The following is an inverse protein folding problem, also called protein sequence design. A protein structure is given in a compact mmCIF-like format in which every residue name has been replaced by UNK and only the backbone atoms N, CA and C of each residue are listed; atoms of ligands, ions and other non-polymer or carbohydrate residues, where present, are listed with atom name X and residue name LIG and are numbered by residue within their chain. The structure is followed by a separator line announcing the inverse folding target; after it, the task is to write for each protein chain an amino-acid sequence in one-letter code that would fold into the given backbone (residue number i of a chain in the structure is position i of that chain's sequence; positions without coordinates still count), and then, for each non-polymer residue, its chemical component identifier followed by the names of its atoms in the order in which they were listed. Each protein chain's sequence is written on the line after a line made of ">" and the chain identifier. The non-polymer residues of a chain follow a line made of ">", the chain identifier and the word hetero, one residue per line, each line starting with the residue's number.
data_IF_301807959055
#
_entry.id   IF_301807959055
#
_cell.length_a   1.000
_cell.length_b   1.000
_cell.length_c   1.000
_cell.angle_alpha   90.00
_cell.angle_beta   90.00
_cell.angle_gamma   90.00
#
_symmetry.space_group_name_H-M   'P 1'
#
loop_
_entity.id
_entity.type
_entity.pdbx_description
1 polymer ?
#
# COMPACT_ATOMS: atom_id res chain seq x y z
N UNK A 1 -14.51 1.89 -1.49
CA UNK A 1 -14.86 2.28 -2.87
C UNK A 1 -12.85 2.86 -3.36
N UNK A 2 -12.28 1.65 -2.30
CA UNK A 2 -10.97 2.60 -3.16
C UNK A 2 -10.39 2.28 -4.43
N UNK A 3 -10.97 1.65 -4.73
CA UNK A 3 -10.24 1.17 -6.45
C UNK A 3 -11.06 2.01 -8.08
N UNK A 4 -11.49 2.95 -7.09
CA UNK A 4 -12.16 3.62 -7.52
C UNK A 4 -11.12 4.83 -8.53
N UNK A 5 -9.99 4.54 -8.94
CA UNK A 5 -9.02 5.42 -9.37
C UNK A 5 -9.06 6.70 -10.65
N UNK A 6 -10.09 6.51 -11.31
CA UNK A 6 -10.66 6.81 -12.55
C UNK A 6 -12.18 7.50 -12.45
N UNK A 7 -12.43 7.66 -11.13
CA UNK A 7 -13.49 8.47 -11.33
C UNK A 7 -13.05 10.17 -11.12
N UNK A 8 -14.13 10.43 -11.98
CA UNK A 8 -14.19 11.94 -12.09
C UNK A 8 -15.24 12.57 -12.21
N UNK A 9 -16.56 12.07 -12.11
CA UNK A 9 -17.72 12.69 -12.08
C UNK A 9 -18.53 11.75 -11.06
N UNK A 10 -18.69 12.44 -9.93
CA UNK A 10 -19.49 11.87 -8.85
C UNK A 10 -21.13 12.72 -8.10
N UNK A 11 -22.31 12.05 -8.87
CA UNK A 11 -23.31 12.59 -8.62
C UNK A 11 -24.42 12.07 -7.58
N UNK A 12 -24.68 12.32 -6.22
CA UNK A 12 -24.56 11.99 -4.85
C UNK A 12 -26.03 12.57 -3.86
N UNK A 13 -26.43 13.51 -4.95
CA UNK A 13 -27.83 14.19 -4.42
C UNK A 13 -28.89 13.55 -3.74
N UNK A 14 -29.87 14.00 -2.75
CA UNK A 14 -30.44 13.28 -2.62
C UNK A 14 -30.87 12.15 -1.69
N UNK A 15 -29.61 12.08 -0.92
CA UNK A 15 -29.07 11.01 0.18
C UNK A 15 -28.70 11.71 1.43
N UNK A 16 -28.45 10.58 2.42
CA UNK A 16 -28.39 10.49 4.10
C UNK A 16 -27.18 11.05 4.63
N UNK A 17 -26.35 11.63 3.59
CA UNK A 17 -25.16 12.29 3.72
C UNK A 17 -25.23 13.40 5.39
N UNK A 18 -25.04 13.26 6.74
CA UNK A 18 -25.48 14.06 7.39
C UNK A 18 -24.30 15.14 8.10
N UNK A 19 -22.94 14.30 7.65
CA UNK A 19 -21.77 15.21 8.29
C UNK A 19 -20.84 15.34 7.59
N UNK A 20 -20.54 16.48 7.19
CA UNK A 20 -19.62 17.63 5.81
C UNK A 20 -17.93 17.12 5.88
N UNK A 21 -17.83 16.58 7.11
CA UNK A 21 -16.20 15.53 7.33
C UNK A 21 -16.55 14.35 6.56
N UNK A 22 -17.49 13.71 6.18
CA UNK A 22 -17.47 13.15 5.05
C UNK A 22 -17.13 13.33 3.41
N UNK A 23 -17.01 14.08 3.35
CA UNK A 23 -16.72 14.63 2.08
C UNK A 23 -15.07 14.90 2.03
N UNK A 24 -14.28 14.93 3.00
CA UNK A 24 -13.12 14.32 2.93
C UNK A 24 -12.55 13.31 2.43
N UNK A 25 -13.37 12.28 2.67
CA UNK A 25 -13.37 10.92 2.03
C UNK A 25 -13.16 10.67 0.60
N UNK A 26 -13.82 11.55 -0.33
CA UNK A 26 -13.29 12.02 -1.43
C UNK A 26 -12.81 12.71 -2.18
N UNK A 27 -11.17 13.33 -0.98
CA UNK A 27 -9.95 13.18 -1.49
C UNK A 27 -9.22 12.59 -1.93
N UNK A 28 -9.24 11.08 -1.32
CA UNK A 28 -8.65 10.00 -2.49
C UNK A 28 -8.59 9.93 -3.82
N UNK A 29 -10.07 10.35 -4.39
CA UNK A 29 -10.33 10.53 -6.09
C UNK A 29 -9.25 11.26 -6.50
N UNK A 30 -8.09 10.50 -7.23
CA UNK A 30 -7.16 11.54 -8.06
C UNK A 30 -7.87 12.32 -9.69
N UNK A 31 -8.93 11.30 -9.58
CA UNK A 31 -9.57 12.00 -11.19
C UNK A 31 -10.82 12.67 -10.81
N UNK A 32 -10.96 12.69 -9.74
CA UNK A 32 -12.61 13.80 -9.05
C UNK A 32 -12.63 15.27 -9.88
N UNK A 33 -13.55 15.38 -10.59
CA UNK A 33 -13.57 16.61 -10.93
C UNK A 33 -14.65 17.27 -11.12
N UNK A 34 -15.70 16.22 -10.93
CA UNK A 34 -17.34 17.14 -10.62
C UNK A 34 -17.86 16.44 -9.63
N UNK A 35 -18.68 16.98 -8.72
CA UNK A 35 -19.36 16.39 -7.17
C UNK A 35 -20.69 17.37 -7.54
N UNK A 36 -22.10 16.75 -7.37
CA UNK A 36 -23.43 17.21 -6.89
C UNK A 36 -23.44 16.48 -5.68
N UNK A 37 -23.64 17.12 -4.65
CA UNK A 37 -24.79 16.50 -3.11
C UNK A 37 -25.80 17.13 -2.64
N UNK A 38 -26.55 17.78 -3.61
CA UNK A 38 -27.71 18.59 -3.45
C UNK A 38 -28.53 18.05 -2.75
N UNK A 39 -29.26 18.49 -1.87
CA UNK A 39 -30.47 17.57 -1.27
C UNK A 39 -29.97 16.64 -0.14
N UNK A 40 -28.97 16.52 0.47
CA UNK A 40 -28.32 16.12 1.19
C UNK A 40 -28.37 16.54 2.87
N UNK A 41 -28.40 15.84 4.01
CA UNK A 41 -28.99 16.61 5.43
C UNK A 41 -27.36 17.46 5.93
N UNK A 42 -25.77 17.65 5.08
CA UNK A 42 -25.03 17.88 5.59
C UNK A 42 -25.07 19.14 4.48
N UNK A 43 -25.89 19.21 3.86
CA UNK A 43 -25.74 20.65 2.41
C UNK A 43 -26.81 21.74 2.89
N UNK A 44 -27.44 21.33 3.90
CA UNK A 44 -29.08 22.05 4.01
C UNK A 44 -28.62 23.63 4.15
N UNK A 45 -29.76 24.73 3.30
CA UNK A 45 -30.08 26.07 3.59
C UNK A 45 -28.72 26.86 2.63
N UNK A 46 -27.95 26.62 1.67
CA UNK A 46 -27.46 27.25 1.01
C UNK A 46 -26.31 28.24 1.04
N UNK A 47 -25.84 28.34 2.53
CA UNK A 47 -24.75 28.91 2.89
C UNK A 47 -23.56 28.37 2.46
N UNK A 48 -22.72 29.76 1.73
CA UNK A 48 -21.50 29.93 1.65
C UNK A 48 -20.65 29.00 1.92
N UNK A 49 -20.82 28.89 3.06
CA UNK A 49 -20.04 27.94 3.83
C UNK A 49 -19.47 26.42 3.68
N UNK A 50 -20.53 25.99 3.11
CA UNK A 50 -20.51 24.30 2.59
C UNK A 50 -19.83 24.71 1.18
N UNK A 51 -20.13 25.57 0.35
CA UNK A 51 -19.70 25.55 -0.79
C UNK A 51 -17.74 26.14 -0.74
N UNK A 52 -17.46 26.89 0.30
CA UNK A 52 -16.23 27.06 0.78
C UNK A 52 -15.41 25.94 1.42
N UNK A 53 -16.26 25.25 1.91
CA UNK A 53 -15.84 24.17 2.64
C UNK A 53 -15.21 22.93 1.75
N UNK A 54 -16.17 23.17 0.28
CA UNK A 54 -15.69 21.94 -0.48
C UNK A 54 -14.71 22.52 -1.57
N UNK A 55 -14.53 23.72 -1.67
CA UNK A 55 -13.70 24.57 -2.41
C UNK A 55 -12.12 24.35 -1.58
N UNK A 56 -11.83 24.26 -0.17
CA UNK A 56 -10.93 23.84 0.75
C UNK A 56 -10.30 22.86 0.82
N UNK A 57 -11.43 21.84 0.71
CA UNK A 57 -11.23 20.27 1.34
C UNK A 57 -11.09 19.18 -0.30
N UNK A 58 -11.47 19.78 -1.46
CA UNK A 58 -11.47 19.21 -2.21
C UNK A 58 -10.45 19.68 -3.73
N UNK A 59 -9.31 20.10 -3.15
CA UNK A 59 -8.34 20.45 -4.03
C UNK A 59 -8.40 20.43 -5.58
N UNK A 60 -8.63 19.10 -6.05
CA UNK A 60 -8.62 18.58 -7.09
C UNK A 60 -10.32 18.59 -7.78
N UNK A 61 -11.13 19.08 -7.30
CA UNK A 61 -12.39 19.46 -8.04
C UNK A 61 -12.58 20.62 -8.50
N UNK A 62 -13.34 20.31 -9.70
CA UNK A 62 -13.62 21.66 -10.32
C UNK A 62 -14.93 22.37 -10.72
N UNK A 63 -16.02 21.24 -10.54
CA UNK A 63 -17.04 21.57 -10.27
C UNK A 63 -17.93 21.10 -9.49
N UNK A 64 -18.91 22.26 -8.90
CA UNK A 64 -19.04 21.48 -7.53
C UNK A 64 -20.80 22.29 -8.03
N UNK A 65 -21.61 21.27 -7.97
CA UNK A 65 -23.22 21.41 -8.16
C UNK A 65 -23.45 22.28 -9.64
N UNK A 66 -22.44 22.03 -10.26
CA UNK A 66 -22.75 22.67 -11.78
C UNK A 66 -22.32 24.28 -11.87
N UNK A 67 -21.66 24.54 -10.83
CA UNK A 67 -20.48 25.52 -10.47
C UNK A 67 -19.43 25.41 -10.58
N UNK A 68 -18.55 26.52 -11.65
CA UNK A 68 -17.51 26.13 -11.70
C UNK A 68 -16.61 27.18 -10.42
N UNK A 69 -15.90 26.18 -10.02
CA UNK A 69 -14.56 26.99 -8.76
C UNK A 69 -13.85 27.08 -9.37
N UNK A 70 -13.87 28.71 -9.37
CA UNK A 70 -12.77 29.63 -9.54
C UNK A 70 -11.72 30.02 -8.61
N UNK A 71 -10.55 29.94 -9.42
CA UNK A 71 -9.29 30.08 -8.37
C UNK A 71 -9.30 30.88 -7.47
N UNK A 72 -10.08 32.09 -7.07
CA UNK A 72 -10.72 32.96 -6.36
C UNK A 72 -11.04 32.56 -4.92
N UNK A 73 -12.42 32.00 -5.29
CA UNK A 73 -13.15 30.93 -4.30
C UNK A 73 -12.01 30.20 -3.54
N UNK A 74 -11.10 29.15 -4.64
CA UNK A 74 -10.49 28.43 -3.80
C UNK A 74 -9.42 29.13 -3.04
N UNK A 75 -8.70 30.22 -3.41
CA UNK A 75 -7.67 31.12 -2.39
C UNK A 75 -8.59 31.34 -1.23
N UNK A 76 -9.24 32.36 -1.09
CA UNK A 76 -10.18 32.80 -0.23
C UNK A 76 -10.24 31.54 0.81
N UNK A 77 -11.32 29.82 0.28
CA UNK A 77 -11.13 29.09 0.82
C UNK A 77 -10.11 28.26 2.00
N UNK A 78 -8.71 28.42 0.97
CA UNK A 78 -7.79 27.81 1.32
C UNK A 78 -6.88 28.51 2.56
N UNK A 79 -7.55 29.97 2.64
CA UNK A 79 -7.16 30.84 3.34
C UNK A 79 -7.76 30.46 5.10
N UNK A 80 -8.86 30.08 4.49
CA UNK A 80 -10.02 30.25 5.38
C UNK A 80 -9.42 28.69 6.43
N UNK A 81 -9.22 27.82 5.82
CA UNK A 81 -8.97 26.10 6.33
C UNK A 81 -7.32 25.72 6.40
N UNK A 82 -6.82 26.87 6.62
CA UNK A 82 -5.26 26.80 6.14
C UNK A 82 -4.20 25.52 7.38
N UNK A 83 -5.22 26.22 8.45
CA UNK A 83 -4.63 25.32 9.95
C UNK A 83 -4.90 23.74 9.53
N UNK A 84 -6.18 23.80 9.03
CA UNK A 84 -6.57 22.44 9.45
C UNK A 84 -6.50 21.38 7.95
N UNK A 85 -6.22 22.20 7.48
CA UNK A 85 -5.93 21.40 5.18
C UNK A 85 -4.24 21.22 6.45
N UNK A 86 -3.45 21.66 6.54
CA UNK A 86 -2.53 21.48 6.67
C UNK A 86 -1.77 20.15 7.45
N UNK A 87 -2.68 20.08 8.45
CA UNK A 87 -2.62 18.74 9.49
C UNK A 87 -3.26 17.70 8.73
N UNK A 88 -4.05 18.12 8.00
CA UNK A 88 -5.31 17.09 7.50
C UNK A 88 -3.96 16.20 5.84
N UNK A 89 -3.20 17.30 5.57
CA UNK A 89 -2.19 16.63 4.22
C UNK A 89 -1.22 16.08 5.00
N UNK A 90 -0.77 16.34 6.67
CA UNK A 90 0.68 15.84 6.85
C UNK A 90 -0.19 14.52 7.66
N UNK A 91 -1.55 14.27 7.99
CA UNK A 91 -1.83 12.91 8.35
C UNK A 91 -2.46 11.98 6.87
N UNK A 92 -2.93 12.26 5.91
CA UNK A 92 -3.12 12.12 4.72
C UNK A 92 -1.38 11.06 4.09
N UNK A 93 -0.96 12.45 3.90
CA UNK A 93 0.64 12.05 3.88
C UNK A 93 1.21 10.76 4.45
N UNK A 94 1.04 11.17 6.00
CA UNK A 94 1.82 10.11 6.91
C UNK A 94 1.39 8.45 6.54
N UNK A 95 -0.31 8.67 6.60
CA UNK A 95 -1.08 7.46 5.84
C UNK A 95 -0.57 6.64 4.40
N UNK A 96 -0.44 7.36 3.67
CA UNK A 96 -0.04 7.15 2.17
C UNK A 96 1.22 6.59 2.19
N UNK A 97 2.27 7.00 3.10
CA UNK A 97 3.43 6.59 3.41
C UNK A 97 3.48 5.07 3.66
N UNK A 98 2.98 5.18 4.93
CA UNK A 98 2.17 4.13 5.99
C UNK A 98 1.83 3.02 5.11
N UNK A 99 0.92 2.69 4.41
CA UNK A 99 0.31 1.91 3.35
C UNK A 99 1.09 1.86 2.14
N UNK A 100 2.39 2.64 1.20
CA UNK A 100 3.08 2.12 0.37
C UNK A 100 3.99 1.27 0.96
N UNK A 101 4.76 1.46 2.61
CA UNK A 101 5.64 1.13 3.10
C UNK A 101 5.14 -0.77 3.15
N UNK A 102 3.64 -1.06 3.90
CA UNK A 102 3.03 -2.11 4.01
C UNK A 102 3.03 -2.80 2.94
N UNK A 103 2.60 -2.38 1.43
CA UNK A 103 2.56 -2.63 0.10
C UNK A 103 3.65 -3.35 -0.33
N UNK A 104 4.85 -2.44 -0.02
CA UNK A 104 6.84 -2.93 -0.33
C UNK A 104 6.80 -4.10 0.71
N UNK A 105 6.60 -4.11 1.90
CA UNK A 105 6.82 -5.28 2.50
C UNK A 105 5.91 -6.23 2.19
N UNK A 106 4.70 -6.16 1.96
CA UNK A 106 4.02 -7.37 1.33
C UNK A 106 4.37 -8.30 0.28
N UNK A 107 4.43 -7.47 -0.53
CA UNK A 107 5.52 -7.24 -2.23
C UNK A 107 6.68 -8.32 -1.82
N UNK A 108 7.70 -7.93 -1.13
CA UNK A 108 9.31 -8.79 -0.62
C UNK A 108 8.63 -9.76 -0.10
N UNK A 109 7.56 -10.01 1.06
CA UNK A 109 7.66 -11.09 1.77
C UNK A 109 6.77 -12.11 0.67
N UNK A 110 5.85 -11.51 -0.04
CA UNK A 110 5.33 -12.73 -1.22
C UNK A 110 6.33 -13.20 -2.14
N UNK A 111 7.57 -12.03 -2.24
CA UNK A 111 8.71 -12.41 -3.49
C UNK A 111 9.67 -13.71 -2.79
N UNK A 112 9.77 -13.34 -1.14
CA UNK A 112 10.44 -14.55 -0.61
C UNK A 112 9.65 -15.70 -0.30
N UNK A 113 8.36 -15.73 -0.31
CA UNK A 113 7.77 -17.06 -0.68
C UNK A 113 7.41 -17.66 -1.43
N UNK A 114 7.95 -17.26 -2.63
CA UNK A 114 7.74 -17.96 -3.86
C UNK A 114 9.68 -18.48 -4.51
N UNK A 115 10.08 -17.68 -3.85
CA UNK A 115 11.74 -18.55 -3.30
C UNK A 115 11.82 -19.30 -2.19
N UNK A 116 10.84 -19.65 -1.61
CA UNK A 116 10.76 -20.59 -0.30
C UNK A 116 11.94 -20.37 0.57
N UNK A 117 11.98 -19.00 0.66
CA UNK A 117 13.10 -18.57 1.54
C UNK A 117 12.34 -17.62 2.55
N UNK A 118 10.83 -17.81 3.19
CA UNK A 118 10.24 -16.92 3.82
C UNK A 118 11.11 -17.37 5.43
N UNK A 119 11.20 -15.93 6.00
CA UNK A 119 11.66 -15.23 7.39
C UNK A 119 13.32 -16.33 7.53
N UNK A 120 14.21 -16.11 6.71
CA UNK A 120 15.44 -16.03 6.31
C UNK A 120 15.95 -14.84 6.05
N UNK A 121 15.38 -13.79 6.03
CA UNK A 121 16.09 -12.75 5.64
C UNK A 121 16.98 -11.80 6.89
N UNK A 122 16.51 -12.32 7.66
CA UNK A 122 17.14 -11.95 9.27
C UNK A 122 16.93 -13.11 10.20
N UNK A 123 16.63 -12.45 11.90
CA UNK A 123 17.50 -13.20 12.48
C UNK A 123 15.83 -14.41 13.01
N UNK A 124 14.77 -13.89 12.07
CA UNK A 124 13.75 -14.85 12.48
C UNK A 124 13.67 -16.38 12.84
N UNK A 125 14.20 -17.20 11.36
CA UNK A 125 14.70 -18.20 11.85
C UNK A 125 15.39 -18.68 13.06
N UNK A 126 16.69 -17.88 13.03
CA UNK A 126 17.47 -18.41 14.58
C UNK A 126 16.54 -17.98 16.14
N UNK A 127 15.82 -16.89 16.24
CA UNK A 127 15.05 -17.04 17.03
C UNK A 127 13.91 -17.84 17.39
N UNK A 128 13.38 -18.15 16.05
CA UNK A 128 12.81 -19.50 15.96
C UNK A 128 13.22 -20.73 16.92
N UNK A 129 14.67 -21.31 16.27
CA UNK A 129 15.13 -22.14 16.64
C UNK A 129 15.66 -22.35 18.09
N UNK A 130 15.79 -20.94 19.05
CA UNK A 130 16.10 -20.88 20.09
C UNK A 130 14.77 -20.31 21.33
N UNK A 131 13.48 -19.80 20.45
CA UNK A 131 11.82 -19.69 21.34
C UNK A 131 12.03 -20.18 22.81
N UNK A 132 12.71 -21.76 22.79
CA UNK A 132 11.67 -22.40 23.51
C UNK A 132 13.21 -22.53 24.41
N UNK A 133 14.20 -22.29 24.61
CA UNK A 133 15.64 -22.65 25.02
C UNK A 133 15.63 -22.38 26.37
N UNK A 134 15.23 -22.83 27.44
CA UNK A 134 15.04 -22.20 28.75
C UNK A 134 16.82 -22.00 29.01
N UNK A 135 17.50 -23.11 28.64
CA UNK A 135 18.74 -23.68 29.52
C UNK A 135 19.55 -22.60 28.82
N UNK A 136 19.48 -22.33 27.69
CA UNK A 136 20.22 -20.94 26.67
C UNK A 136 20.39 -19.82 27.13
N UNK A 137 18.77 -19.36 27.79
CA UNK A 137 18.90 -18.35 28.39
C UNK A 137 18.88 -18.09 30.23
N UNK A 138 19.03 -19.06 30.41
CA UNK A 138 19.69 -19.34 31.78
C UNK A 138 21.35 -19.25 31.18
N UNK A 139 22.02 -19.71 30.57
CA UNK A 139 23.47 -19.94 30.13
C UNK A 139 23.88 -18.38 29.87
N UNK A 140 23.18 -17.47 28.73
CA UNK A 140 23.22 -15.96 29.12
C UNK A 140 23.11 -15.39 30.41
N UNK A 141 22.92 -15.86 31.25
CA UNK A 141 22.79 -15.13 32.61
C UNK A 141 24.44 -15.69 33.04
N UNK A 142 25.30 -16.21 32.71
CA UNK A 142 26.20 -16.59 33.32
C UNK A 142 27.56 -15.41 33.48
N UNK A 143 27.44 -14.58 32.78
CA UNK A 143 28.26 -13.49 32.42
C UNK A 143 28.42 -13.23 31.35
N UNK A 144 30.17 -12.14 31.18
CA UNK A 144 29.91 -11.86 29.27
C UNK A 144 30.85 -12.98 28.59
N UNK A 145 31.53 -13.89 29.57
CA UNK A 145 31.99 -15.49 28.30
C UNK A 145 31.11 -15.81 27.84
N UNK A 146 29.74 -16.35 28.27
CA UNK A 146 28.62 -16.84 27.77
C UNK A 146 27.99 -16.11 26.92
N UNK A 147 27.65 -14.60 26.96
CA UNK A 147 27.61 -13.76 26.29
C UNK A 147 28.08 -13.33 24.50
N UNK A 148 29.55 -14.02 24.35
CA UNK A 148 30.10 -13.47 23.81
C UNK A 148 30.35 -15.01 22.62
N UNK A 149 30.77 -16.05 23.10
CA UNK A 149 30.36 -17.49 22.69
C UNK A 149 28.92 -17.36 21.97
N UNK A 150 27.92 -17.36 22.40
CA UNK A 150 26.37 -16.62 22.04
C UNK A 150 26.63 -15.79 20.37
N UNK A 151 26.71 -14.67 21.14
CA UNK A 151 27.05 -13.57 19.68
C UNK A 151 28.13 -13.90 18.55
N UNK A 152 29.32 -14.67 18.91
CA UNK A 152 29.77 -15.76 17.84
C UNK A 152 28.77 -16.77 17.10
N UNK A 153 28.45 -17.31 17.82
CA UNK A 153 27.57 -18.51 17.37
C UNK A 153 26.25 -18.10 16.43
N UNK A 154 25.47 -16.97 16.84
CA UNK A 154 24.85 -15.96 16.47
C UNK A 154 25.43 -15.38 15.19
N UNK A 155 26.41 -14.72 14.78
CA UNK A 155 27.07 -14.47 13.81
C UNK A 155 27.72 -15.08 12.94
N UNK A 156 27.92 -16.51 13.33
CA UNK A 156 28.43 -17.36 12.54
C UNK A 156 26.90 -18.29 11.79
N UNK A 157 25.71 -18.40 12.35
CA UNK A 157 24.72 -19.21 11.93
C UNK A 157 24.10 -17.66 11.06
N UNK A 158 24.21 -17.13 10.87
CA UNK A 158 23.41 -15.71 10.64
C UNK A 158 24.12 -15.92 8.82
N UNK A 159 25.24 -16.30 8.82
CA UNK A 159 26.47 -16.36 7.81
C UNK A 159 25.86 -17.24 7.11
N UNK A 160 25.73 -18.50 7.71
CA UNK A 160 25.08 -19.76 6.67
C UNK A 160 23.87 -19.22 6.11
N UNK A 161 22.88 -18.65 7.09
CA UNK A 161 21.28 -18.56 6.75
C UNK A 161 21.50 -17.88 5.68
N UNK A 162 21.98 -16.40 6.00
CA UNK A 162 22.20 -15.42 4.43
C UNK A 162 22.54 -15.80 3.56
N UNK A 163 23.55 -16.80 3.38
CA UNK A 163 23.56 -18.00 2.01
C UNK A 163 22.92 -18.61 1.52
N UNK A 164 21.92 -19.85 2.30
CA UNK A 164 20.89 -20.20 2.13
C UNK A 164 19.84 -19.25 1.62
N UNK A 165 19.56 -18.00 2.43
CA UNK A 165 18.74 -16.93 1.65
C UNK A 165 19.16 -16.29 -0.08
N UNK A 166 20.08 -16.24 -0.15
CA UNK A 166 20.53 -16.00 -1.23
C UNK A 166 20.53 -17.51 -2.39
N UNK A 167 21.23 -18.73 -2.05
CA UNK A 167 20.77 -19.53 -3.03
C UNK A 167 19.83 -19.79 -3.04
N UNK A 168 18.73 -19.28 -2.50
CA UNK A 168 17.10 -19.96 -2.41
C UNK A 168 17.03 -18.72 -3.64
N UNK A 169 16.97 -17.47 -3.04
CA UNK A 169 16.59 -16.20 -4.64
C UNK A 169 17.35 -16.68 -6.11
N UNK A 170 18.51 -17.04 -6.03
CA UNK A 170 19.14 -17.59 -7.66
C UNK A 170 18.41 -19.13 -7.99
N UNK A 171 18.12 -19.99 -6.79
CA UNK A 171 16.98 -20.72 -7.43
C UNK A 171 16.12 -20.89 -8.17
N UNK A 172 15.60 -19.88 -7.46
CA UNK A 172 13.98 -19.07 -7.88
C UNK A 172 14.26 -18.88 -8.95
N UNK A 173 14.95 -17.93 -9.92
CA UNK A 173 15.44 -17.32 -10.75
C UNK A 173 15.44 -18.15 -11.66
N UNK A 174 16.36 -19.66 -11.45
CA UNK A 174 16.55 -20.35 -12.44
C UNK A 174 15.16 -21.29 -12.38
N UNK A 175 14.72 -21.20 -11.84
CA UNK A 175 13.18 -21.79 -12.19
C UNK A 175 12.35 -20.99 -12.49
N UNK A 176 12.00 -20.13 -12.52
CA UNK A 176 11.05 -19.31 -13.05
C UNK A 176 11.87 -19.36 -14.72
N UNK A 177 13.04 -18.93 -15.24
CA UNK A 177 13.28 -19.27 -16.60
C UNK A 177 13.05 -20.68 -16.90
N UNK A 178 13.31 -21.40 -16.51
CA UNK A 178 12.51 -23.03 -16.92
C UNK A 178 11.49 -23.30 -17.20
N UNK A 179 10.69 -22.44 -16.06
CA UNK A 179 9.01 -22.78 -16.36
C UNK A 179 8.61 -22.23 -17.73
N UNK A 180 9.37 -21.04 -17.57
CA UNK A 180 8.78 -19.90 -18.83
C UNK A 180 9.12 -20.25 -20.33
N UNK A 181 10.39 -21.46 -20.17
CA UNK A 181 11.19 -22.11 -21.53
C UNK A 181 10.32 -22.95 -21.63
N UNK A 182 9.86 -24.00 -21.00
CA UNK A 182 8.72 -25.18 -21.01
C UNK A 182 7.37 -24.48 -21.61
N UNK A 183 6.59 -23.16 -21.33
CA UNK A 183 5.62 -22.95 -21.47
C UNK A 183 5.79 -22.28 -23.18
N UNK A 184 6.81 -21.75 -23.29
CA UNK A 184 6.96 -21.23 -24.73
C UNK A 184 7.38 -22.10 -25.60
N UNK A 185 8.07 -23.59 -25.33
CA UNK A 185 7.83 -24.60 -26.30
C UNK A 185 6.61 -25.43 -26.37
N UNK A 186 5.96 -25.74 -24.77
CA UNK A 186 3.93 -26.30 -25.55
C UNK A 186 3.22 -25.11 -26.01
N UNK A 187 3.76 -23.61 -25.90
CA UNK A 187 2.53 -23.08 -26.75
C UNK A 187 3.20 -23.07 -28.62
N UNK A 188 4.34 -23.16 -28.53
CA UNK A 188 4.94 -23.36 -30.30
C UNK A 188 4.22 -24.32 -30.38
N UNK A 189 4.27 -25.74 -30.25
CA UNK A 189 4.14 -26.92 -30.17
C UNK A 189 1.98 -26.88 -30.63
N UNK A 190 1.79 -26.05 -29.69
CA UNK A 190 0.32 -26.50 -29.79
C UNK A 190 -0.36 -25.27 -31.08
N UNK A 191 0.59 -24.25 -31.58
CA UNK A 191 0.31 -23.58 -32.88
C UNK A 191 0.54 -24.53 -33.93
N UNK A 192 1.47 -25.08 -34.06
CA UNK A 192 2.33 -25.67 -34.59
C UNK A 192 0.92 -27.10 -35.25
N UNK A 193 0.74 -27.84 -33.84
CA UNK A 193 -0.90 -28.68 -34.17
C UNK A 193 -1.85 -27.99 -34.92
N UNK A 194 -1.97 -26.54 -34.56
CA UNK A 194 -3.42 -26.15 -34.70
C UNK A 194 -3.11 -25.50 -36.26
N UNK A 195 -1.82 -25.14 -37.19
CA UNK A 195 -1.83 -25.21 -37.97
C UNK A 195 -1.91 -26.37 -38.99
N UNK A 196 -1.32 -27.47 -38.51
CA UNK A 196 -1.13 -28.96 -39.18
C UNK A 196 -3.10 -29.39 -39.45
N UNK A 197 -3.59 -28.75 -38.26
CA UNK A 197 -4.93 -29.65 -38.35
C UNK A 197 -5.58 -28.67 -39.01
N UNK A 198 -5.02 -27.48 -39.66
CA UNK A 198 -6.40 -27.09 -40.89
C UNK A 198 -5.28 -27.38 -42.44
N UNK A 199 -4.90 -28.20 -42.57
CA UNK A 199 -4.24 -28.38 -44.08
C UNK A 199 -5.01 -29.63 -44.00
#
# INVERSE_FOLDING_TARGET
>A
MENLVNLMIFSIGNNQIKSRNDVIYLRQFPCLRSLNMAGNPCVENGDKDFQEYICAFLPKLTYYEYHIISAEERATAEISYRTILKRLEETEEKERQSRMEAEARAKEMAFHAEAFVENLDRDQLFNAMFENDANGKTLLTMGEAAMDVYNKFHDETMKVIHQLFKLGLEQHEIRQEEIRQYFKCVDAAKEENKISSQQ
#
